data_IF_590796185919
#
_entry.id   IF_590796185919
#
_cell.length_a   1.000
_cell.length_b   1.000
_cell.length_c   1.000
_cell.angle_alpha   90.00
_cell.angle_beta   90.00
_cell.angle_gamma   90.00
#
_symmetry.space_group_name_H-M   'P 1'
#
loop_
_entity.id
_entity.type
_entity.pdbx_description
1 polymer ?
#
# COMPACT_ATOMS: atom_id res chain seq x y z
N UNK A 1 0.81 -4.98 -7.36
CA UNK A 1 0.09 -6.12 -7.09
C UNK A 1 0.05 -5.67 -5.70
N UNK A 2 -0.79 -5.47 -4.51
CA UNK A 2 -0.80 -5.20 -3.44
C UNK A 2 -1.65 -6.72 -2.41
N UNK A 3 -0.99 -6.89 -1.33
CA UNK A 3 -1.70 -7.67 -0.26
C UNK A 3 -2.54 -7.78 0.52
N UNK A 4 -3.27 -7.81 1.17
CA UNK A 4 -3.66 -8.17 2.69
C UNK A 4 -3.58 -9.12 3.29
N UNK A 5 -3.42 -9.80 4.29
CA UNK A 5 -3.72 -10.69 5.60
C UNK A 5 -3.96 -10.50 6.38
N UNK A 6 -5.30 -11.01 6.74
CA UNK A 6 -5.69 -10.02 8.18
C UNK A 6 -6.64 -11.46 9.06
N UNK A 7 -6.15 -11.71 10.43
CA UNK A 7 -6.32 -12.95 10.99
C UNK A 7 -7.40 -12.41 11.76
N UNK A 8 -7.91 -13.14 11.22
CA UNK A 8 -9.43 -13.26 12.04
C UNK A 8 -9.52 -14.09 12.98
N UNK A 9 -9.16 -13.68 14.74
CA UNK A 9 -8.88 -14.77 15.75
C UNK A 9 -10.06 -15.67 16.67
N UNK A 10 -11.08 -14.66 16.08
CA UNK A 10 -12.52 -15.29 16.62
C UNK A 10 -13.31 -15.46 15.88
N UNK A 11 -13.35 -15.04 14.53
CA UNK A 11 -14.07 -15.11 13.63
C UNK A 11 -14.87 -16.49 13.00
N UNK A 12 -16.02 -16.86 13.22
CA UNK A 12 -16.62 -18.34 12.63
C UNK A 12 -15.94 -18.75 11.68
N UNK A 13 -15.62 -20.16 11.51
CA UNK A 13 -15.01 -21.39 10.25
C UNK A 13 -16.02 -21.99 9.68
N UNK A 14 -17.28 -21.90 10.26
CA UNK A 14 -18.90 -22.52 9.65
C UNK A 14 -19.56 -21.34 9.59
N UNK A 15 -20.62 -21.37 8.58
CA UNK A 15 -21.65 -20.50 8.37
C UNK A 15 -22.56 -20.41 9.04
N UNK A 16 -22.61 -20.71 10.71
CA UNK A 16 -23.44 -20.96 11.23
C UNK A 16 -23.64 -19.51 12.50
N UNK A 17 -23.52 -18.29 11.84
CA UNK A 17 -23.50 -16.89 12.39
C UNK A 17 -24.68 -15.85 11.48
N UNK A 18 -25.20 -15.45 12.85
CA UNK A 18 -26.24 -14.51 12.42
C UNK A 18 -25.47 -13.01 11.43
N UNK A 19 -26.16 -12.88 10.79
CA UNK A 19 -25.88 -11.12 10.06
C UNK A 19 -26.42 -10.02 11.06
N UNK A 20 -27.31 -9.91 12.00
CA UNK A 20 -27.67 -9.04 12.60
C UNK A 20 -26.84 -8.92 13.78
N UNK A 21 -25.95 -9.93 13.76
CA UNK A 21 -25.33 -9.70 15.16
C UNK A 21 -23.22 -10.16 15.03
N UNK A 22 -22.69 -9.45 13.57
CA UNK A 22 -21.47 -9.43 13.55
C UNK A 22 -20.50 -8.86 14.61
N UNK A 23 -20.57 -8.20 15.17
CA UNK A 23 -19.57 -7.87 16.43
C UNK A 23 -19.59 -9.04 17.11
N UNK A 24 -21.08 -9.05 18.21
CA UNK A 24 -20.73 -10.02 18.76
C UNK A 24 -20.81 -11.68 18.71
N UNK A 25 -21.85 -12.30 17.78
CA UNK A 25 -22.35 -13.56 17.78
C UNK A 25 -21.27 -14.07 16.42
N UNK A 26 -20.80 -13.49 16.08
CA UNK A 26 -20.06 -13.65 15.22
C UNK A 26 -18.18 -13.50 15.20
N UNK A 27 -17.79 -12.94 16.67
CA UNK A 27 -16.78 -13.11 16.75
C UNK A 27 -15.81 -11.92 16.34
N UNK A 28 -16.69 -10.73 16.35
CA UNK A 28 -16.04 -9.48 15.46
C UNK A 28 -15.50 -9.29 13.97
N UNK A 29 -16.70 -10.44 13.49
CA UNK A 29 -16.71 -10.68 11.78
C UNK A 29 -17.06 -8.79 11.21
N UNK A 30 -17.32 -8.09 12.03
CA UNK A 30 -17.37 -6.72 11.57
C UNK A 30 -16.17 -5.96 11.37
N UNK A 31 -15.31 -6.34 11.79
CA UNK A 31 -13.58 -5.90 11.54
C UNK A 31 -13.28 -6.47 10.21
N UNK A 32 -13.09 -7.89 10.39
CA UNK A 32 -12.70 -8.07 8.85
C UNK A 32 -13.89 -7.86 7.53
N UNK A 33 -15.32 -7.38 8.06
CA UNK A 33 -16.01 -6.72 6.43
C UNK A 33 -15.59 -5.49 6.40
N UNK A 34 -15.09 -4.51 7.72
CA UNK A 34 -13.95 -3.40 7.06
C UNK A 34 -13.16 -3.10 7.16
N UNK A 35 -12.42 -4.38 6.90
CA UNK A 35 -11.13 -4.46 6.43
C UNK A 35 -10.82 -5.24 5.22
N UNK A 36 -11.68 -5.56 4.26
CA UNK A 36 -12.12 -5.55 2.89
C UNK A 36 -12.44 -4.74 2.12
N UNK A 37 -13.56 -3.80 3.31
CA UNK A 37 -14.32 -2.33 2.52
C UNK A 37 -12.94 -1.77 1.87
N UNK A 38 -11.97 -1.18 3.34
CA UNK A 38 -10.98 -0.38 3.45
C UNK A 38 -9.68 -1.16 2.74
N UNK A 39 -9.24 -2.22 2.31
CA UNK A 39 -8.41 -2.50 1.08
C UNK A 39 -9.10 -2.49 -0.08
N UNK A 40 -10.65 -2.82 -0.59
CA UNK A 40 -11.05 -2.92 -2.12
C UNK A 40 -11.50 -2.05 -2.60
N UNK A 41 -12.52 -1.25 -1.93
CA UNK A 41 -13.15 0.35 -2.38
C UNK A 41 -12.93 0.99 -2.43
N UNK A 42 -12.80 1.82 -3.68
CA UNK A 42 -13.23 3.28 -4.24
C UNK A 42 -14.36 3.98 -4.29
N UNK A 43 -14.55 5.46 -4.19
CA UNK A 43 -15.41 6.20 -4.38
C UNK A 43 -16.36 5.56 -5.68
N UNK A 44 -15.69 5.18 -6.66
CA UNK A 44 -16.48 4.41 -8.24
C UNK A 44 -16.16 3.42 -8.60
N UNK A 45 -15.90 2.61 -7.72
CA UNK A 45 -15.23 1.17 -8.32
C UNK A 45 -14.54 0.37 -7.43
N UNK A 46 -13.52 -0.57 -7.39
CA UNK A 46 -12.90 -1.87 -6.63
C UNK A 46 -11.17 -1.58 -6.85
N UNK A 47 -10.26 -1.36 -6.23
CA UNK A 47 -8.94 -1.91 -6.94
C UNK A 47 -8.48 -3.23 -7.23
N UNK A 48 -8.09 -3.19 -8.47
CA UNK A 48 -8.26 -4.50 -9.33
C UNK A 48 -6.60 -5.00 -9.09
N UNK A 49 -5.79 -4.27 -8.56
CA UNK A 49 -4.80 -5.02 -8.14
C UNK A 49 -4.21 -4.83 -6.70
N UNK A 50 -5.89 -5.21 -6.06
CA UNK A 50 -5.74 -5.60 -4.72
C UNK A 50 -6.13 -7.19 -4.29
N UNK A 51 -5.50 -7.85 -3.44
CA UNK A 51 -6.16 -9.30 -2.96
C UNK A 51 -6.21 -9.07 -1.81
N UNK A 52 -7.19 -9.37 -1.20
CA UNK A 52 -7.56 -9.82 0.53
C UNK A 52 -7.80 -10.82 0.92
N UNK A 53 -6.90 -11.99 1.77
CA UNK A 53 -6.76 -12.78 2.35
C UNK A 53 -7.14 -12.65 3.81
N UNK A 54 -8.36 -13.64 4.25
CA UNK A 54 -8.65 -13.38 5.34
C UNK A 54 -8.52 -14.45 6.20
N UNK A 55 -7.54 -14.69 6.77
CA UNK A 55 -7.21 -16.06 7.79
C UNK A 55 -7.94 -16.32 8.91
N UNK A 56 -9.31 -17.09 9.13
CA UNK A 56 -9.77 -17.28 10.25
C UNK A 56 -9.41 -18.24 11.13
N UNK A 57 -8.86 -18.31 12.14
CA UNK A 57 -8.66 -19.06 13.27
C UNK A 57 -7.85 -19.83 12.82
N UNK A 58 -6.89 -19.62 11.94
CA UNK A 58 -5.27 -20.25 11.46
C UNK A 58 -5.78 -21.47 11.14
N UNK A 59 -7.04 -21.31 10.18
CA UNK A 59 -7.35 -22.64 9.78
C UNK A 59 -8.30 -22.69 8.34
N UNK A 60 -9.12 -21.40 7.99
CA UNK A 60 -9.81 -21.42 6.88
C UNK A 60 -9.10 -20.14 6.27
N UNK A 61 -8.74 -20.12 5.23
CA UNK A 61 -8.66 -18.77 4.65
C UNK A 61 -9.36 -18.46 3.18
N UNK A 62 -9.70 -17.22 3.18
CA UNK A 62 -10.79 -16.75 2.33
C UNK A 62 -9.78 -15.40 1.61
N UNK A 63 -9.83 -15.94 0.25
CA UNK A 63 -9.46 -14.77 -0.62
C UNK A 63 -10.09 -14.16 -1.21
N UNK A 64 -10.15 -12.69 -1.54
CA UNK A 64 -11.04 -11.95 -2.39
C UNK A 64 -10.05 -11.36 -3.46
N UNK A 65 -10.23 -11.41 -4.53
CA UNK A 65 -9.40 -10.91 -5.78
C UNK A 65 -10.37 -9.68 -5.85
N UNK A 66 -9.75 -8.48 -6.17
CA UNK A 66 -9.76 -7.44 -6.57
C UNK A 66 -10.42 -6.93 -8.07
N UNK A 67 -9.39 -8.12 -8.67
CA UNK A 67 -9.48 -8.08 -10.15
C UNK A 67 -10.66 -8.90 -10.61
N UNK A 68 -11.37 -9.91 -9.84
CA UNK A 68 -12.39 -10.71 -10.41
C UNK A 68 -13.99 -10.82 -9.58
N UNK A 69 -13.85 -10.13 -8.55
CA UNK A 69 -14.53 -10.41 -7.07
C UNK A 69 -16.07 -9.36 -8.13
N UNK A 70 -17.31 -9.74 -7.57
CA UNK A 70 -18.19 -9.50 -8.32
C UNK A 70 -19.46 -9.09 -7.26
N UNK A 71 -20.31 -8.57 -7.10
CA UNK A 71 -21.24 -8.15 -6.28
C UNK A 71 -21.23 -8.22 -5.02
N UNK A 72 -19.94 -7.66 -4.37
CA UNK A 72 -19.13 -6.91 -3.52
C UNK A 72 -19.59 -5.56 -3.22
N UNK A 73 -20.79 -5.27 -2.10
CA UNK A 73 -20.62 -3.72 -1.23
C UNK A 73 -20.68 -3.14 -0.86
N UNK A 74 -20.36 -1.76 -0.26
CA UNK A 74 -19.56 -1.58 0.76
C UNK A 74 -20.43 -0.93 1.72
N UNK A 75 -20.89 -2.02 2.21
CA UNK A 75 -21.53 -2.44 3.94
C UNK A 75 -21.07 -3.76 4.29
N UNK A 76 -21.10 -3.48 5.63
CA UNK A 76 -20.66 -5.22 6.27
C UNK A 76 -21.28 -6.12 6.48
N UNK A 77 -22.70 -6.04 6.04
CA UNK A 77 -23.87 -7.16 6.38
C UNK A 77 -23.71 -7.51 4.53
N UNK A 78 -23.58 -7.01 3.60
CA UNK A 78 -23.58 -7.97 2.07
C UNK A 78 -22.42 -8.64 2.25
N UNK A 79 -21.05 -7.86 2.65
CA UNK A 79 -19.69 -8.86 3.00
C UNK A 79 -19.57 -10.00 3.80
N UNK A 80 -20.35 -9.80 4.51
CA UNK A 80 -20.67 -10.95 5.77
C UNK A 80 -21.44 -12.43 5.09
N UNK A 81 -22.40 -11.55 4.44
CA UNK A 81 -23.44 -12.62 3.59
C UNK A 81 -22.16 -13.46 3.10
N UNK A 82 -21.75 -12.96 2.12
CA UNK A 82 -20.35 -13.52 1.16
C UNK A 82 -19.56 -14.17 1.89
N UNK A 83 -19.43 -13.92 2.83
CA UNK A 83 -18.28 -14.71 3.79
C UNK A 83 -18.66 -15.57 4.19
N UNK A 84 -19.85 -15.63 4.65
CA UNK A 84 -21.30 -17.02 4.99
C UNK A 84 -21.35 -17.92 3.76
N UNK A 85 -21.26 -17.31 2.75
CA UNK A 85 -21.52 -18.17 1.58
C UNK A 85 -19.94 -19.25 1.24
N UNK A 86 -19.34 -17.89 0.93
CA UNK A 86 -17.88 -19.06 1.08
C UNK A 86 -17.89 -20.10 2.09
N UNK A 87 -17.66 -19.90 3.28
CA UNK A 87 -17.74 -21.00 4.37
C UNK A 87 -18.90 -22.15 4.06
N UNK A 88 -19.96 -22.24 3.48
CA UNK A 88 -20.59 -23.02 3.29
C UNK A 88 -20.40 -23.83 1.65
N UNK A 89 -19.22 -23.32 1.36
CA UNK A 89 -18.57 -24.30 0.00
C UNK A 89 -17.18 -24.81 0.40
N UNK A 90 -16.82 -24.44 1.63
CA UNK A 90 -15.59 -25.13 2.12
C UNK A 90 -15.73 -26.58 1.69
N UNK A 91 -14.53 -26.96 1.70
CA UNK A 91 -14.45 -28.47 1.13
C UNK A 91 -12.72 -28.64 1.22
N UNK A 92 -12.16 -30.13 1.16
CA UNK A 92 -10.86 -30.54 1.31
C UNK A 92 -9.92 -29.80 0.13
N UNK A 93 -10.49 -29.55 -1.24
CA UNK A 93 -9.83 -28.51 -2.41
C UNK A 93 -10.18 -27.12 -2.40
N UNK A 94 -9.17 -26.32 -2.54
CA UNK A 94 -9.91 -24.74 -2.59
C UNK A 94 -10.81 -24.67 -3.92
N UNK A 95 -11.44 -23.89 -3.50
CA UNK A 95 -12.96 -23.85 -4.14
C UNK A 95 -12.66 -22.26 -4.78
N UNK A 96 -13.80 -21.98 -5.82
CA UNK A 96 -14.29 -20.60 -5.88
C UNK A 96 -14.90 -20.79 -5.36
N UNK A 97 -15.54 -20.16 -4.38
CA UNK A 97 -17.35 -19.73 -3.78
C UNK A 97 -17.90 -18.84 -4.38
N UNK A 98 -17.30 -17.79 -4.77
CA UNK A 98 -18.38 -16.53 -6.05
C UNK A 98 -17.02 -16.04 -6.66
N UNK A 99 -17.68 -15.63 -7.86
CA UNK A 99 -16.66 -14.92 -8.89
C UNK A 99 -14.99 -13.82 -7.98
N UNK A 100 -14.33 -13.96 -7.79
CA UNK A 100 -13.15 -13.45 -7.03
C UNK A 100 -13.24 -13.91 -5.67
N UNK A 101 -14.21 -15.05 -5.17
CA UNK A 101 -13.82 -15.01 -3.61
C UNK A 101 -13.47 -16.85 -3.52
N UNK A 102 -12.31 -17.03 -3.53
CA UNK A 102 -11.78 -18.71 -2.83
C UNK A 102 -11.84 -18.64 -1.92
N UNK A 103 -12.00 -20.51 -0.86
CA UNK A 103 -11.98 -20.57 -0.06
C UNK A 103 -11.09 -21.68 0.36
N UNK A 104 -10.37 -22.35 1.11
CA UNK A 104 -9.11 -23.09 1.57
C UNK A 104 -9.06 -23.37 2.98
N UNK A 105 -8.73 -24.87 2.90
CA UNK A 105 -8.23 -24.74 4.04
C UNK A 105 -6.49 -24.26 4.79
N UNK A 106 -6.10 -23.99 5.12
CA UNK A 106 -4.68 -23.06 5.14
C UNK A 106 -4.11 -22.53 6.52
N UNK A 107 -3.03 -22.92 7.15
CA UNK A 107 -2.26 -21.90 8.04
C UNK A 107 -1.81 -20.83 7.25
N UNK A 108 -1.23 -19.73 8.48
CA UNK A 108 -0.76 -18.65 8.73
C UNK A 108 0.44 -19.15 7.72
N UNK A 109 1.42 -20.20 8.41
CA UNK A 109 2.86 -20.68 7.89
C UNK A 109 2.61 -20.93 6.27
N UNK A 110 1.28 -21.86 5.84
CA UNK A 110 1.30 -22.06 4.31
C UNK A 110 0.75 -20.84 3.68
N UNK A 111 0.18 -19.76 4.25
CA UNK A 111 -0.43 -18.73 3.31
C UNK A 111 1.20 -18.38 3.22
N UNK A 112 1.48 -17.92 4.12
CA UNK A 112 2.76 -17.16 3.90
C UNK A 112 3.66 -17.58 2.98
N UNK A 113 4.04 -19.11 2.84
CA UNK A 113 4.27 -19.93 1.58
C UNK A 113 4.10 -19.36 0.67
N UNK A 114 2.93 -19.94 0.34
CA UNK A 114 2.03 -19.30 -0.92
C UNK A 114 2.68 -17.82 -1.76
N UNK A 115 2.30 -17.13 -0.45
CA UNK A 115 2.81 -15.85 -0.92
C UNK A 115 4.18 -15.50 -1.18
N UNK A 116 4.87 -15.82 -1.12
CA UNK A 116 6.57 -16.04 -1.07
C UNK A 116 6.45 -16.82 -2.62
N UNK A 117 5.93 -17.89 -2.86
CA UNK A 117 5.92 -18.77 -4.22
C UNK A 117 4.95 -18.01 -5.44
N UNK A 118 3.99 -17.15 -4.65
CA UNK A 118 3.55 -16.23 -5.87
C UNK A 118 4.43 -14.88 -6.34
N UNK A 119 5.61 -15.28 -5.35
CA UNK A 119 6.55 -13.46 -6.12
C UNK A 119 6.40 -12.39 -4.85
N UNK A 120 5.29 -12.47 -4.03
CA UNK A 120 5.06 -11.18 -2.73
C UNK A 120 6.03 -11.29 -1.90
N UNK A 121 6.20 -10.05 -1.22
CA UNK A 121 7.31 -10.36 0.13
C UNK A 121 6.07 -9.47 1.46
N UNK A 122 5.64 -10.82 2.09
CA UNK A 122 5.19 -10.74 3.56
C UNK A 122 5.99 -9.32 3.91
N UNK A 123 5.25 -8.17 4.46
CA UNK A 123 5.27 -7.64 5.55
C UNK A 123 4.24 -7.45 6.86
N UNK A 124 4.64 -7.02 8.23
CA UNK A 124 3.74 -7.08 9.44
C UNK A 124 3.30 -5.67 9.62
N UNK A 125 2.47 -5.33 9.92
CA UNK A 125 2.15 -3.94 10.19
C UNK A 125 2.07 -4.19 11.85
N UNK A 126 3.11 -3.20 12.89
CA UNK A 126 3.39 -3.27 14.00
C UNK A 126 3.82 -2.07 14.14
N UNK A 127 3.14 -1.35 15.36
CA UNK A 127 3.19 -0.19 16.26
C UNK A 127 5.22 0.45 16.22
N UNK A 128 5.91 -0.83 16.93
CA UNK A 128 7.32 -0.80 17.00
C UNK A 128 7.81 -1.37 15.84
N UNK A 129 7.77 -1.33 14.83
CA UNK A 129 8.12 -1.61 13.61
C UNK A 129 8.81 -0.51 12.99
N UNK A 130 9.70 -0.41 12.00
CA UNK A 130 10.15 1.20 11.12
C UNK A 130 9.06 1.63 10.87
N UNK A 131 9.29 3.04 10.39
CA UNK A 131 8.31 3.81 10.15
C UNK A 131 8.04 4.09 8.41
N UNK A 132 7.22 3.80 8.07
CA UNK A 132 6.36 3.39 7.18
C UNK A 132 6.84 4.85 5.41
N UNK A 133 7.10 6.05 6.49
CA UNK A 133 7.25 6.73 5.53
C UNK A 133 8.91 6.48 5.07
N UNK A 134 9.87 6.32 6.21
CA UNK A 134 11.02 5.81 5.90
C UNK A 134 11.41 4.56 4.88
N UNK A 135 10.26 3.86 5.46
CA UNK A 135 10.37 2.15 4.68
C UNK A 135 10.43 2.10 2.77
N UNK A 136 11.01 1.17 2.76
CA UNK A 136 11.38 1.08 0.87
C UNK A 136 9.91 -0.07 1.01
N UNK A 137 9.33 0.25 -0.03
CA UNK A 137 8.06 -1.18 -0.11
C UNK A 137 8.85 -1.54 -1.27
N UNK A 138 8.34 -2.98 -1.35
CA UNK A 138 8.47 -3.93 -2.43
C UNK A 138 7.69 -3.75 -3.35
N UNK A 139 7.84 -4.39 -4.36
CA UNK A 139 7.08 -4.12 -5.47
C UNK A 139 5.79 -5.02 -5.53
N UNK A 140 5.35 -6.26 -4.58
CA UNK A 140 4.11 -7.01 -4.62
C UNK A 140 4.37 -6.93 -3.35
N UNK A 141 4.04 -6.08 -2.32
CA UNK A 141 3.70 -6.17 -0.70
C UNK A 141 2.84 -7.21 -0.51
N UNK A 142 3.02 -7.86 0.95
CA UNK A 142 1.41 -8.53 1.01
C UNK A 142 1.52 -8.34 2.92
N UNK A 143 0.94 -7.46 3.29
CA UNK A 143 0.61 -6.72 4.34
C UNK A 143 -0.25 -7.87 5.13
N UNK A 144 0.79 -7.99 6.68
CA UNK A 144 -0.09 -9.20 7.20
C UNK A 144 -0.40 -8.20 8.76
N UNK A 145 -1.76 -8.27 9.06
CA UNK A 145 -2.59 -6.95 10.22
C UNK A 145 -3.19 -8.37 11.11
N UNK A 146 -3.30 -7.97 12.25
CA UNK A 146 -4.06 -8.96 13.21
C UNK A 146 -5.44 -8.13 13.13
N UNK A 147 -6.55 -8.51 13.58
CA UNK A 147 -8.13 -7.96 14.11
C UNK A 147 -7.83 -7.29 15.22
N UNK A 148 -8.66 -7.32 16.28
CA UNK A 148 -8.51 -6.48 17.64
C UNK A 148 -8.25 -7.33 18.56
N UNK A 149 -7.73 -8.43 18.50
CA UNK A 149 -6.69 -8.73 19.51
C UNK A 149 -4.77 -8.37 18.89
N UNK A 150 -4.26 -9.01 20.04
CA UNK A 150 -2.70 -8.76 19.13
C UNK A 150 -2.18 -10.75 18.59
N UNK A 151 -1.07 -10.13 18.35
CA UNK A 151 -0.71 -11.83 16.96
C UNK A 151 -0.26 -12.34 18.54
N UNK A 152 -0.87 -13.39 18.30
CA UNK A 152 -0.83 -14.51 19.03
C UNK A 152 1.23 -15.58 19.63
N UNK A 153 1.05 -15.91 20.20
CA UNK A 153 2.68 -16.69 20.33
C UNK A 153 3.13 -17.49 19.21
N UNK A 154 1.80 -18.43 18.21
CA UNK A 154 1.87 -19.09 17.42
C UNK A 154 1.96 -18.15 16.26
N UNK A 155 1.32 -17.14 16.06
CA UNK A 155 1.25 -16.23 15.00
C UNK A 155 3.00 -15.54 14.95
N UNK A 156 3.44 -14.76 16.27
CA UNK A 156 4.59 -14.35 16.24
C UNK A 156 5.30 -14.81 15.45
N UNK A 157 5.57 -16.63 16.02
CA UNK A 157 6.57 -17.76 15.44
C UNK A 157 6.42 -17.62 14.28
N UNK A 158 5.22 -17.77 13.70
CA UNK A 158 5.14 -17.89 12.24
C UNK A 158 5.36 -16.80 11.07
N UNK A 159 5.24 -15.29 11.84
CA UNK A 159 5.94 -14.04 12.02
C UNK A 159 7.44 -13.79 11.90
N UNK A 160 8.49 -14.70 12.28
CA UNK A 160 9.65 -14.49 12.89
C UNK A 160 10.42 -14.36 11.69
N UNK A 161 11.04 -12.82 11.84
CA UNK A 161 12.20 -12.91 10.84
C UNK A 161 11.43 -12.06 9.88
N UNK A 162 10.12 -11.41 9.57
CA UNK A 162 9.53 -10.63 8.51
C UNK A 162 9.83 -9.08 9.19
N UNK A 163 9.65 -8.52 8.11
CA UNK A 163 10.53 -6.84 8.22
C UNK A 163 8.69 -6.42 8.89
N UNK A 164 8.85 -5.65 10.01
CA UNK A 164 7.56 -4.67 10.37
C UNK A 164 7.86 -3.26 10.53
N UNK A 165 6.57 -2.88 10.02
CA UNK A 165 6.52 -1.34 9.70
C UNK A 165 5.44 -1.18 10.69
N UNK A 166 5.93 0.34 10.32
CA UNK A 166 4.77 0.90 11.74
C UNK A 166 4.09 2.13 10.85
N UNK A 167 2.79 2.74 11.31
CA UNK A 167 2.02 4.16 10.66
C UNK A 167 1.88 4.64 12.10
N UNK A 168 2.72 4.94 12.88
CA UNK A 168 2.72 5.83 13.78
C UNK A 168 2.54 4.89 15.62
N UNK A 169 3.00 5.36 16.52
CA UNK A 169 2.95 5.02 17.98
C UNK A 169 1.30 4.11 18.37
N UNK A 170 0.52 4.65 17.76
CA UNK A 170 -0.77 4.53 18.34
C UNK A 170 -1.17 3.15 17.45
N UNK A 171 -1.69 2.20 18.09
CA UNK A 171 -2.86 1.07 18.20
C UNK A 171 -3.88 1.36 16.95
N UNK A 172 -4.01 1.25 15.55
CA UNK A 172 -5.09 1.77 14.80
C UNK A 172 -6.05 0.34 14.38
N UNK A 173 -7.32 0.55 14.47
CA UNK A 173 -8.36 -0.80 13.84
C UNK A 173 -7.89 -0.83 12.16
N UNK A 174 -7.54 -2.46 12.30
CA UNK A 174 -7.12 -2.97 11.10
C UNK A 174 -7.59 -2.23 9.74
N UNK A 175 -8.64 -1.65 9.60
CA UNK A 175 -9.18 -1.10 8.11
C UNK A 175 -8.65 0.36 8.14
N UNK A 176 -8.50 0.94 9.26
CA UNK A 176 -7.81 2.42 9.06
C UNK A 176 -5.93 1.94 8.57
N UNK A 177 -5.87 1.29 9.20
CA UNK A 177 -4.02 0.58 9.06
C UNK A 177 -4.17 0.45 7.13
N UNK A 178 -4.90 0.11 6.99
CA UNK A 178 -5.20 -0.52 5.54
C UNK A 178 -5.50 0.81 4.75
N UNK A 179 -6.46 1.39 5.24
CA UNK A 179 -6.40 2.56 4.60
C UNK A 179 -5.49 3.58 4.37
N UNK A 180 -4.31 3.84 5.29
CA UNK A 180 -3.20 4.81 5.22
C UNK A 180 -2.04 4.08 4.29
N UNK A 181 -2.45 2.54 4.70
CA UNK A 181 -1.15 2.04 3.25
C UNK A 181 -1.32 2.03 2.35
N UNK A 182 -2.84 1.73 1.81
CA UNK A 182 -3.33 2.27 0.35
C UNK A 182 -2.85 3.50 -0.17
N UNK A 183 -3.16 4.85 0.95
CA UNK A 183 -2.75 6.18 0.09
C UNK A 183 -1.09 5.82 0.16
N UNK A 184 -0.45 5.83 0.90
CA UNK A 184 0.95 5.89 0.80
C UNK A 184 1.60 5.01 -0.13
N UNK A 185 0.77 3.93 -0.76
CA UNK A 185 1.30 3.10 -1.81
C UNK A 185 0.69 3.84 -3.00
N UNK A 186 -0.33 4.55 -2.99
CA UNK A 186 -1.34 5.06 -3.86
C UNK A 186 -0.13 6.59 -4.52
N UNK A 187 0.32 7.32 -3.27
CA UNK A 187 1.05 8.51 -3.56
C UNK A 187 2.54 8.04 -4.01
N UNK A 188 2.97 6.67 -4.09
CA UNK A 188 4.30 6.43 -4.80
C UNK A 188 4.10 6.20 -6.04
N UNK A 189 3.20 4.83 -6.51
CA UNK A 189 2.51 4.90 -7.81
C UNK A 189 2.49 6.56 -8.42
N UNK A 190 1.65 7.15 -7.88
CA UNK A 190 1.71 8.78 -8.61
C UNK A 190 3.22 9.07 -8.67
N UNK A 191 4.40 9.01 -7.35
CA UNK A 191 5.64 9.66 -8.17
C UNK A 191 6.32 8.81 -9.55
N UNK A 192 5.92 7.47 -9.50
CA UNK A 192 6.57 6.60 -10.49
C UNK A 192 6.26 7.05 -11.76
N UNK A 193 5.18 7.39 -11.81
CA UNK A 193 4.19 7.51 -13.13
C UNK A 193 4.04 9.22 -13.31
N UNK A 194 3.97 9.91 -12.51
CA UNK A 194 4.12 11.47 -12.72
C UNK A 194 5.16 12.01 -13.99
N UNK A 195 4.77 12.51 -14.68
CA UNK A 195 5.72 13.15 -15.80
C UNK A 195 6.30 14.52 -14.73
N UNK A 196 7.77 14.54 -14.75
CA UNK A 196 8.48 15.38 -14.09
C UNK A 196 7.89 16.74 -14.51
N UNK A 197 7.59 17.64 -13.43
CA UNK A 197 7.25 19.35 -14.29
C UNK A 197 8.56 19.86 -14.29
N UNK A 198 8.67 20.67 -14.98
CA UNK A 198 9.46 21.99 -15.21
C UNK A 198 8.94 22.87 -13.86
N UNK A 199 10.30 22.73 -12.68
CA UNK A 199 10.51 23.54 -11.84
C UNK A 199 11.05 24.51 -11.69
N UNK A 200 12.06 25.35 -12.23
CA UNK A 200 12.72 26.77 -12.60
C UNK A 200 14.00 26.02 -13.78
N UNK A 201 14.05 27.01 -14.73
CA UNK A 201 15.64 27.26 -15.73
C UNK A 201 16.74 27.64 -14.85
N UNK A 202 17.45 27.28 -15.43
CA UNK A 202 19.21 28.07 -14.38
C UNK A 202 20.30 27.59 -15.05
N UNK A 203 20.64 29.17 -15.36
CA UNK A 203 22.14 29.17 -16.26
C UNK A 203 23.26 28.30 -15.71
N UNK A 204 23.67 26.78 -16.34
CA UNK A 204 24.92 26.54 -15.35
C UNK A 204 24.48 25.56 -14.35
N UNK A 205 25.33 24.51 -14.91
CA UNK A 205 25.30 23.35 -14.13
C UNK A 205 25.61 23.53 -12.65
N UNK A 206 27.01 23.91 -11.83
CA UNK A 206 27.11 24.58 -10.20
C UNK A 206 25.88 25.01 -9.53
N UNK A 207 25.26 25.90 -10.48
CA UNK A 207 24.13 26.56 -9.43
C UNK A 207 23.38 25.88 -9.62
N UNK A 208 22.58 24.97 -10.70
CA UNK A 208 21.56 24.11 -10.70
C UNK A 208 21.86 22.79 -9.33
N UNK A 209 23.04 22.50 -9.54
CA UNK A 209 23.32 21.25 -8.50
C UNK A 209 23.31 21.61 -6.90
N UNK A 210 23.65 23.10 -6.94
CA UNK A 210 23.23 23.79 -5.49
C UNK A 210 21.95 24.24 -4.84
N UNK A 211 21.04 24.17 -5.99
CA UNK A 211 19.81 24.16 -6.02
C UNK A 211 19.00 22.39 -6.02
N UNK A 212 19.70 21.44 -6.32
CA UNK A 212 19.04 20.36 -6.10
C UNK A 212 19.67 19.75 -4.70
N UNK A 213 21.19 19.94 -4.13
CA UNK A 213 20.99 20.17 -3.06
C UNK A 213 20.12 20.47 -1.96
N UNK A 214 19.90 22.03 -2.19
CA UNK A 214 18.74 22.78 -1.48
C UNK A 214 17.72 22.27 -1.13
N UNK A 215 17.29 21.56 -1.98
CA UNK A 215 15.96 20.75 -2.48
C UNK A 215 15.77 19.10 -1.37
N UNK A 216 16.72 18.82 -1.92
CA UNK A 216 17.33 17.40 -1.27
C UNK A 216 17.18 17.64 0.65
N UNK A 217 18.27 19.17 0.67
CA UNK A 217 17.86 19.49 2.37
C UNK A 217 16.02 18.91 2.67
N UNK A 218 14.93 19.72 1.65
CA UNK A 218 13.30 19.50 1.94
C UNK A 218 12.91 18.13 1.70
N UNK A 219 13.46 17.59 1.61
CA UNK A 219 12.85 15.99 0.95
C UNK A 219 12.41 16.26 -0.03
N UNK A 220 12.96 17.04 -0.81
CA UNK A 220 12.41 17.24 -2.40
C UNK A 220 13.09 16.75 -3.08
N UNK A 221 12.76 15.38 -4.13
CA UNK A 221 13.88 14.72 -4.94
C UNK A 221 13.57 15.91 -6.44
N UNK A 222 14.78 16.29 -6.82
CA UNK A 222 14.99 17.25 -8.03
C UNK A 222 15.62 16.59 -9.18
N UNK A 223 15.43 16.40 -10.52
CA UNK A 223 16.27 16.16 -11.54
C UNK A 223 16.80 16.87 -12.53
N UNK A 224 18.11 17.20 -12.84
CA UNK A 224 18.63 18.02 -13.66
C UNK A 224 18.54 17.05 -15.02
N UNK A 225 17.89 18.21 -16.23
CA UNK A 225 18.28 17.89 -17.22
C UNK A 225 18.81 18.81 -17.89
N UNK A 226 19.83 18.45 -19.08
CA UNK A 226 20.60 19.48 -20.01
C UNK A 226 20.56 19.04 -21.21
N UNK A 227 20.55 19.72 -22.37
CA UNK A 227 20.48 19.52 -23.63
C UNK A 227 21.12 18.98 -24.34
N UNK A 228 23.03 19.00 -23.46
CA UNK A 228 24.00 18.15 -23.99
C UNK A 228 25.08 17.80 -22.41
N UNK A 229 25.53 16.77 -22.53
CA UNK A 229 26.81 16.98 -21.61
C UNK A 229 27.65 17.77 -21.39
N UNK A 230 28.50 18.21 -20.48
CA UNK A 230 29.61 19.13 -20.49
C UNK A 230 30.96 18.37 -21.58
N UNK A 231 31.07 17.34 -21.43
CA UNK A 231 32.37 16.89 -21.97
C UNK A 231 32.11 16.84 -23.27
N UNK A 232 31.06 17.10 -24.07
CA UNK A 232 31.21 17.57 -25.37
C UNK A 232 31.37 18.81 -26.21
N UNK A 233 31.60 19.58 -25.23
CA UNK A 233 31.55 20.90 -25.80
C UNK A 233 32.23 22.15 -24.92
N UNK A 234 33.41 22.25 -24.73
CA UNK A 234 34.53 23.41 -23.88
C UNK A 234 33.74 24.62 -23.64
N UNK A 235 32.94 25.33 -24.28
CA UNK A 235 32.74 26.53 -24.68
C UNK A 235 31.14 26.79 -24.54
N UNK A 236 30.58 28.00 -23.90
CA UNK A 236 29.00 27.98 -23.68
C UNK A 236 28.78 28.62 -25.03
N UNK A 237 27.98 27.85 -25.52
CA UNK A 237 27.19 28.32 -26.88
C UNK A 237 25.79 28.70 -26.53
N UNK A 238 24.98 29.97 -26.66
CA UNK A 238 24.21 30.47 -26.08
C UNK A 238 22.76 29.37 -26.80
N UNK A 239 22.29 29.24 -25.42
CA UNK A 239 21.11 27.66 -25.14
C UNK A 239 21.77 26.60 -24.89
N UNK A 240 22.62 26.16 -25.46
CA UNK A 240 23.48 25.12 -24.62
C UNK A 240 23.62 24.74 -23.18
N UNK A 241 23.87 25.79 -21.93
CA UNK A 241 24.14 25.90 -21.12
C UNK A 241 23.03 25.95 -20.18
N UNK A 242 22.05 25.98 -20.29
CA UNK A 242 20.53 26.35 -20.09
C UNK A 242 19.84 24.51 -18.77
N UNK A 243 19.90 24.63 -17.71
CA UNK A 243 19.32 23.33 -16.90
C UNK A 243 17.85 23.41 -16.44
N UNK A 244 17.39 22.56 -16.68
CA UNK A 244 16.22 22.63 -16.53
C UNK A 244 16.41 21.73 -15.37
N UNK A 245 15.47 22.24 -14.04
CA UNK A 245 15.29 21.33 -12.44
C UNK A 245 13.63 20.89 -12.77
N UNK A 246 13.97 19.90 -12.92
CA UNK A 246 12.70 19.08 -12.84
C UNK A 246 11.87 18.34 -11.36
N UNK A 247 10.91 18.48 -11.42
CA UNK A 247 10.45 17.76 -9.83
C UNK A 247 8.96 17.33 -9.74
N UNK A 248 9.03 16.85 -8.94
CA UNK A 248 7.32 15.94 -9.09
C UNK A 248 6.46 17.28 -9.03
N UNK A 249 4.86 17.07 -9.55
CA UNK A 249 4.45 17.88 -9.66
C UNK A 249 2.88 18.60 -7.94
N UNK A 250 3.09 17.60 -7.25
CA UNK A 250 2.95 17.97 -6.35
C UNK A 250 3.79 18.80 -5.29
N UNK A 251 5.40 18.64 -5.83
CA UNK A 251 6.52 19.29 -4.93
C UNK A 251 6.61 20.78 -5.48
N UNK A 252 6.00 21.26 -6.86
CA UNK A 252 6.29 21.95 -7.84
C UNK A 252 6.55 23.31 -6.97
N UNK A 253 4.97 23.95 -6.20
CA UNK A 253 5.05 24.88 -5.76
C UNK A 253 5.71 25.21 -4.69
N UNK A 254 6.14 23.98 -3.86
CA UNK A 254 6.95 24.09 -2.53
C UNK A 254 8.43 24.37 -3.07
N UNK A 255 8.72 23.77 -4.37
CA UNK A 255 10.29 23.90 -4.66
C UNK A 255 10.30 25.51 -5.27
N UNK A 256 9.42 25.58 -5.91
CA UNK A 256 9.35 27.04 -6.22
C UNK A 256 9.59 28.13 -5.53
N UNK A 257 9.07 27.96 -4.12
CA UNK A 257 8.90 28.71 -2.72
C UNK A 257 10.51 28.53 -2.30
N UNK A 258 10.59 27.56 -2.10
CA UNK A 258 12.35 27.57 -1.56
C UNK A 258 13.38 28.13 -2.42
N UNK A 259 13.22 28.11 -3.77
CA UNK A 259 14.18 28.71 -4.53
C UNK A 259 13.56 30.10 -4.90
N UNK A 260 12.83 30.56 -4.63
CA UNK A 260 12.79 32.17 -4.01
C UNK A 260 13.04 33.04 -2.70
N UNK A 261 12.75 31.76 -1.63
CA UNK A 261 13.40 32.12 -0.82
C UNK A 261 14.71 32.35 -0.65
N UNK A 262 15.69 31.65 -1.29
CA UNK A 262 16.94 31.51 -1.05
C UNK A 262 17.75 31.53 -2.37
N UNK A 263 17.16 31.86 -3.46
CA UNK A 263 18.34 32.19 -4.65
C UNK A 263 17.61 33.37 -5.33
N UNK A 264 16.41 32.97 -6.18
CA UNK A 264 15.96 34.23 -6.92
C UNK A 264 14.36 33.73 -7.25
N UNK A 265 13.51 34.88 -8.06
CA UNK A 265 12.18 34.70 -8.47
C UNK A 265 12.17 33.41 -9.48
N UNK A 266 11.33 32.41 -10.09
CA UNK A 266 11.89 30.96 -10.89
C UNK A 266 10.61 31.62 -11.91
N UNK A 267 11.64 31.40 -13.30
CA UNK A 267 11.07 31.67 -14.46
C UNK A 267 10.24 30.51 -14.63
N UNK A 268 8.90 31.35 -14.91
CA UNK A 268 7.88 30.36 -14.77
C UNK A 268 7.51 30.96 -17.37
N UNK A 269 7.62 29.51 -17.90
CA UNK A 269 6.99 29.60 -19.05
C UNK A 269 6.16 28.18 -19.11
#
# INVERSE_FOLDING_TARGET
MRRFVILGHRAPTTPDFQLNDLPGGAGRLDVLCRAVGASLFLSHGIRRDVETMLLLQDTVRIRISGEHVKRLNPDERSTAALIRHALSSLSSEEVQATPGILISHATLAQTLDSLAEDGATPLVLHEKGKPAESFSFPEHPAFVLSDHLDFTEEDEAALEGLPRISLGPTALHTSQAITIVNYLLDQREEDLHADLVLCHKVWGEPKAQLIKGLLGDFDIPANLMMHAPPGLYPMAVDGLAEVRIMVRPRDCERAQQIIRDYFEEPCAE
#
